data_IF_554014820674
#
_entry.id   IF_554014820674
#
_cell.length_a   1.000
_cell.length_b   1.000
_cell.length_c   1.000
_cell.angle_alpha   90.00
_cell.angle_beta   90.00
_cell.angle_gamma   90.00
#
_symmetry.space_group_name_H-M   'P 1'
#
loop_
_entity.id
_entity.type
_entity.pdbx_description
1 polymer ?
#
# COMPACT_ATOMS: atom_id res chain seq x y z
N UNK A 1 -4.22 7.41 -7.84
CA UNK A 1 -2.93 7.96 -7.91
C UNK A 1 -1.86 6.92 -8.73
N UNK A 2 -1.07 5.76 -7.62
CA UNK A 2 -0.80 4.99 -8.42
C UNK A 2 -0.11 4.56 -9.86
N UNK A 3 -1.33 3.82 -9.91
CA UNK A 3 -1.78 3.35 -11.57
C UNK A 3 -1.75 4.67 -12.65
N UNK A 4 -2.18 5.63 -12.15
CA UNK A 4 -2.18 6.99 -13.46
C UNK A 4 -0.52 7.33 -13.08
N UNK A 5 -0.04 7.49 -12.36
CA UNK A 5 1.62 7.73 -12.36
C UNK A 5 2.56 6.80 -13.36
N UNK A 6 1.94 5.26 -13.27
CA UNK A 6 2.77 4.20 -13.91
C UNK A 6 2.53 4.36 -15.61
N UNK A 7 0.63 4.55 -15.81
CA UNK A 7 0.44 5.04 -16.92
C UNK A 7 1.35 6.20 -17.92
N UNK A 8 0.80 7.07 -17.23
CA UNK A 8 1.72 8.48 -17.85
C UNK A 8 2.71 8.49 -18.05
N UNK A 9 3.81 7.29 -17.29
CA UNK A 9 5.23 7.16 -17.64
C UNK A 9 5.17 5.83 -18.80
N UNK A 10 4.63 5.99 -18.97
CA UNK A 10 4.54 4.36 -20.11
C UNK A 10 4.33 3.10 -19.69
N UNK A 11 4.03 2.63 -18.23
CA UNK A 11 3.99 1.75 -18.01
C UNK A 11 2.38 0.93 -18.70
N UNK A 12 2.66 -0.27 -18.96
CA UNK A 12 1.41 -1.63 -19.00
C UNK A 12 1.12 -1.51 -17.08
N UNK A 13 -0.22 -1.11 -16.91
CA UNK A 13 -0.50 -2.14 -15.60
C UNK A 13 -1.75 -3.05 -15.38
N UNK A 14 -1.15 -4.19 -14.80
CA UNK A 14 -2.55 -4.88 -14.14
C UNK A 14 -3.08 -4.80 -12.76
N UNK A 15 -3.96 -3.90 -12.71
CA UNK A 15 -4.97 -3.85 -11.40
C UNK A 15 -5.49 -5.03 -11.24
N UNK A 16 -5.54 -5.17 -9.60
CA UNK A 16 -6.22 -5.65 -9.11
C UNK A 16 -7.15 -5.91 -7.72
N UNK A 17 -7.93 -6.14 -7.86
CA UNK A 17 -9.10 -5.91 -6.61
C UNK A 17 -10.23 -6.94 -5.89
N UNK A 18 -10.91 -6.78 -5.08
CA UNK A 18 -12.21 -7.97 -5.28
C UNK A 18 -13.33 -7.60 -5.86
N UNK A 19 -13.36 -6.23 -6.18
CA UNK A 19 -14.35 -5.98 -7.11
C UNK A 19 -14.31 -5.76 -8.33
N UNK A 20 -14.58 -6.60 -9.21
CA UNK A 20 -14.51 -6.05 -10.76
C UNK A 20 -15.48 -5.27 -11.69
N UNK A 21 -16.39 -4.74 -10.71
CA UNK A 21 -17.06 -3.83 -11.00
C UNK A 21 -16.20 -2.16 -10.99
N UNK A 22 -15.65 -1.92 -10.13
CA UNK A 22 -14.56 -1.16 -9.47
C UNK A 22 -12.97 -1.26 -10.50
N UNK A 23 -12.59 -1.94 -11.12
CA UNK A 23 -11.86 -2.11 -11.62
C UNK A 23 -11.57 -2.05 -13.27
N UNK A 24 -13.06 -2.21 -13.76
CA UNK A 24 -13.64 -2.04 -14.97
C UNK A 24 -14.21 -0.48 -15.47
N UNK A 25 -14.27 -0.28 -14.27
CA UNK A 25 -14.51 1.18 -14.31
C UNK A 25 -13.34 2.25 -13.93
N UNK A 26 -12.08 2.08 -13.41
CA UNK A 26 -10.35 2.14 -13.74
C UNK A 26 -10.12 1.78 -14.97
N UNK A 27 -11.07 1.41 -15.91
CA UNK A 27 -10.09 0.87 -17.04
C UNK A 27 -11.05 2.22 -17.98
N UNK A 28 -12.01 2.18 -17.73
CA UNK A 28 -13.10 3.18 -18.76
C UNK A 28 -12.59 4.24 -18.63
N UNK A 29 -12.50 4.60 -17.46
CA UNK A 29 -11.93 6.27 -17.43
C UNK A 29 -10.40 6.33 -17.29
N UNK A 30 -9.65 5.76 -16.68
CA UNK A 30 -8.28 6.01 -17.49
C UNK A 30 -7.82 5.14 -17.90
N UNK A 31 -8.29 4.26 -18.73
CA UNK A 31 -7.34 3.39 -20.32
C UNK A 31 -7.12 4.21 -21.59
N UNK A 32 -7.91 5.63 -21.57
CA UNK A 32 -7.74 6.04 -22.35
C UNK A 32 -7.82 5.41 -23.72
N UNK A 33 -9.06 4.14 -23.92
CA UNK A 33 -8.97 3.33 -25.32
C UNK A 33 -7.72 2.65 -25.77
N UNK A 34 -6.19 2.91 -24.64
CA UNK A 34 -5.43 2.39 -25.11
C UNK A 34 -5.15 0.82 -23.56
N UNK A 35 -4.57 -0.32 -24.60
CA UNK A 35 -4.57 -1.44 -23.68
C UNK A 35 -3.26 -1.37 -22.55
N UNK A 36 -3.33 -0.79 -21.74
CA UNK A 36 -2.52 -0.03 -20.75
C UNK A 36 -2.67 -0.34 -19.63
N UNK A 37 -4.18 -0.63 -19.46
CA UNK A 37 -4.46 -0.58 -17.90
C UNK A 37 -5.65 -2.26 -18.21
N UNK A 38 -5.27 -3.48 -17.64
CA UNK A 38 -5.40 -4.51 -17.49
C UNK A 38 -6.38 -4.87 -16.03
N UNK A 39 -7.58 -5.30 -15.91
CA UNK A 39 -8.30 -5.91 -14.84
C UNK A 39 -8.12 -6.82 -14.54
N UNK A 40 -7.86 -7.85 -13.28
CA UNK A 40 -7.45 -8.81 -12.86
C UNK A 40 -8.58 -9.09 -11.47
N UNK A 41 -9.37 -9.72 -11.18
CA UNK A 41 -10.55 -10.39 -10.34
C UNK A 41 -9.12 -10.78 -9.09
N UNK A 42 -9.06 -10.30 -8.17
CA UNK A 42 -8.41 -11.64 -7.55
C UNK A 42 -8.42 -11.11 -5.51
N UNK A 43 -8.90 -12.30 -5.39
CA UNK A 43 -8.14 -11.36 -3.13
C UNK A 43 -6.45 -12.08 -2.99
N UNK A 44 -5.98 -10.69 -3.10
CA UNK A 44 -4.18 -10.60 -2.28
C UNK A 44 -4.20 -11.33 -0.93
N UNK A 45 -5.54 -12.07 -0.15
CA UNK A 45 -5.53 -12.22 1.13
C UNK A 45 -5.34 -14.44 0.93
N UNK A 46 -5.72 -14.44 -0.47
CA UNK A 46 -6.49 -15.53 -0.80
C UNK A 46 -4.65 -16.11 -1.50
N UNK A 47 -3.82 -17.14 -1.06
CA UNK A 47 -2.70 -17.54 -1.75
C UNK A 47 -3.33 -18.82 -3.06
N UNK A 48 -4.61 -18.84 -2.62
CA UNK A 48 -4.77 -19.23 -4.28
C UNK A 48 -5.30 -18.06 -5.68
N UNK A 49 -5.39 -17.32 -4.98
CA UNK A 49 -5.52 -16.42 -6.28
C UNK A 49 -4.55 -15.50 -6.54
N UNK A 50 -3.20 -14.97 -5.68
CA UNK A 50 -1.93 -14.77 -5.60
C UNK A 50 -1.46 -15.57 -6.59
N UNK A 51 -1.72 -17.22 -6.64
CA UNK A 51 -1.10 -18.15 -7.83
C UNK A 51 -1.68 -18.15 -8.61
N UNK A 52 -2.90 -17.59 -9.05
CA UNK A 52 -3.86 -17.48 -10.81
C UNK A 52 -3.36 -16.21 -10.78
N UNK A 53 -3.08 -15.12 -10.38
CA UNK A 53 -2.38 -13.72 -10.51
C UNK A 53 -1.06 -13.81 -11.50
N UNK A 54 -0.40 -14.69 -10.83
CA UNK A 54 1.37 -15.11 -11.14
C UNK A 54 1.57 -15.73 -12.52
N UNK A 55 0.65 -16.92 -12.61
CA UNK A 55 0.27 -17.79 -13.79
C UNK A 55 -0.48 -16.50 -14.72
N UNK A 56 -1.45 -15.73 -14.88
CA UNK A 56 -1.76 -14.85 -15.64
C UNK A 56 -1.05 -14.15 -16.07
N UNK A 57 -0.18 -13.63 -15.50
CA UNK A 57 0.82 -12.52 -15.65
C UNK A 57 2.11 -13.13 -16.30
N UNK A 58 2.23 -14.14 -15.99
CA UNK A 58 3.42 -15.21 -16.56
C UNK A 58 3.08 -15.10 -18.02
N UNK A 59 2.05 -15.52 -18.36
CA UNK A 59 1.33 -15.96 -19.72
C UNK A 59 1.38 -15.02 -20.20
N UNK A 60 1.31 -13.80 -20.04
CA UNK A 60 1.20 -12.45 -20.95
C UNK A 60 2.11 -12.03 -21.01
N UNK A 61 3.35 -11.75 -19.76
CA UNK A 61 4.74 -11.40 -19.90
C UNK A 61 5.93 -11.43 -19.88
N UNK A 62 6.50 -12.30 -21.20
CA UNK A 62 7.20 -12.81 -21.37
C UNK A 62 8.59 -12.62 -20.96
N UNK A 63 9.56 -11.06 -20.56
CA UNK A 63 9.66 -10.33 -19.81
C UNK A 63 9.51 -10.38 -18.38
N UNK A 64 8.84 -11.05 -17.82
CA UNK A 64 8.58 -11.28 -16.14
C UNK A 64 8.04 -9.64 -16.34
N UNK A 65 7.49 -9.41 -14.89
CA UNK A 65 7.07 -7.88 -13.99
C UNK A 65 8.27 -7.33 -13.42
N UNK A 66 8.22 -6.12 -14.15
CA UNK A 66 9.08 -5.08 -13.44
C UNK A 66 9.31 -4.66 -11.84
N UNK A 67 7.50 -4.13 -11.83
CA UNK A 67 7.25 -3.43 -10.75
C UNK A 67 6.23 -3.95 -10.11
N UNK A 68 5.98 -4.21 -8.99
CA UNK A 68 4.80 -5.05 -8.20
C UNK A 68 4.54 -3.88 -6.89
N UNK A 69 3.17 -3.23 -6.82
CA UNK A 69 2.59 -2.40 -5.72
C UNK A 69 2.09 -3.52 -4.94
N UNK A 70 2.24 -3.81 -3.68
CA UNK A 70 1.70 -3.89 -2.72
C UNK A 70 0.59 -3.20 -1.99
N UNK A 71 -0.93 -2.42 -2.70
CA UNK A 71 -1.20 -1.85 -2.22
C UNK A 71 -2.65 -1.73 -1.51
N UNK A 72 -3.05 -2.54 -1.61
CA UNK A 72 -4.52 -3.29 -0.43
C UNK A 72 -4.49 -3.29 0.69
N UNK A 73 -4.86 -2.99 1.83
CA UNK A 73 -5.20 -2.64 3.01
C UNK A 73 -6.55 -2.15 3.72
N UNK A 74 -6.40 -2.20 5.12
CA UNK A 74 -7.83 -2.26 5.29
C UNK A 74 -8.05 -1.84 7.15
N UNK A 75 -8.74 -1.03 7.30
CA UNK A 75 -8.73 -0.25 8.69
C UNK A 75 -8.67 -1.07 9.61
N UNK A 76 -9.61 -1.89 9.45
CA UNK A 76 -10.43 -2.54 10.84
C UNK A 76 -11.39 -1.19 11.75
N UNK A 77 -11.47 -1.87 12.95
CA UNK A 77 -12.55 -1.41 13.47
C UNK A 77 -11.85 0.03 14.65
N UNK A 78 -12.67 1.08 15.08
CA UNK A 78 -12.50 1.97 15.92
C UNK A 78 -12.69 1.46 17.43
N UNK A 79 -11.95 2.38 18.31
CA UNK A 79 -12.17 1.71 19.91
C UNK A 79 -12.22 3.35 20.21
N UNK A 80 -12.65 3.63 21.76
CA UNK A 80 -12.75 4.90 22.43
C UNK A 80 -11.85 4.98 23.13
N UNK A 81 -10.71 5.42 23.15
CA UNK A 81 -9.24 5.71 24.19
C UNK A 81 -9.14 6.73 25.45
N UNK A 82 -10.35 7.29 25.30
CA UNK A 82 -10.92 8.37 26.33
C UNK A 82 -11.27 7.54 27.18
N UNK A 83 -11.10 7.63 28.67
CA UNK A 83 -11.16 7.15 30.07
C UNK A 83 -11.16 7.91 31.18
N UNK A 84 -12.36 7.91 32.12
CA UNK A 84 -11.79 8.64 33.14
C UNK A 84 -11.37 7.69 34.62
N UNK A 85 -11.83 6.48 34.21
CA UNK A 85 -11.05 5.43 35.32
C UNK A 85 -10.64 4.02 34.72
N UNK A 86 -10.16 3.55 35.33
CA UNK A 86 -9.32 2.05 34.50
C UNK A 86 -10.69 1.22 34.47
N UNK A 87 -11.62 0.84 35.01
CA UNK A 87 -12.97 0.15 34.62
C UNK A 87 -13.44 0.58 33.31
N UNK A 88 -13.52 2.03 32.98
CA UNK A 88 -14.10 2.69 31.84
C UNK A 88 -13.06 2.45 30.65
N UNK A 89 -11.74 2.70 31.29
CA UNK A 89 -10.47 2.22 29.68
C UNK A 89 -10.66 0.64 29.31
N UNK A 90 -11.14 -0.04 30.02
CA UNK A 90 -11.40 -1.85 30.25
C UNK A 90 -12.18 -1.55 29.42
N UNK A 91 -13.62 -1.29 29.59
CA UNK A 91 -14.80 -1.36 28.76
C UNK A 91 -14.73 -0.55 27.67
N UNK A 92 -14.18 0.34 26.83
CA UNK A 92 -13.88 1.02 25.70
C UNK A 92 -12.66 0.29 25.19
N UNK A 93 -11.80 -0.45 25.76
CA UNK A 93 -11.16 -1.09 24.94
C UNK A 93 -10.83 -2.92 25.02
N UNK A 94 -11.15 -3.15 25.92
CA UNK A 94 -11.34 -4.72 25.76
C UNK A 94 -12.52 -5.40 25.83
N UNK A 95 -14.32 -4.68 26.80
CA UNK A 95 -15.56 -5.35 26.41
C UNK A 95 -15.99 -4.50 25.44
N UNK A 96 -15.64 -3.74 24.24
CA UNK A 96 -15.96 -3.16 23.27
C UNK A 96 -16.36 -4.39 22.28
N UNK A 97 -17.57 -4.34 21.90
CA UNK A 97 -17.89 -5.40 20.71
C UNK A 97 -17.20 -5.39 19.30
N UNK A 98 -16.28 -4.62 19.24
CA UNK A 98 -15.45 -3.93 18.35
C UNK A 98 -13.89 -4.36 18.34
N UNK A 99 -13.51 -5.01 19.59
CA UNK A 99 -12.11 -5.58 20.16
C UNK A 99 -12.35 -6.72 20.14
N UNK A 100 -12.20 -7.58 18.47
CA UNK A 100 -12.19 -8.89 18.78
C UNK A 100 -10.68 -9.20 17.90
N UNK A 101 -10.49 -10.26 18.53
CA UNK A 101 -9.30 -11.16 17.68
C UNK A 101 -9.33 -11.37 15.86
N UNK A 102 -10.49 -11.48 15.94
CA UNK A 102 -10.49 -11.40 14.36
C UNK A 102 -10.41 -10.61 13.55
N UNK A 103 -10.81 -9.17 14.29
CA UNK A 103 -10.73 -7.62 13.68
C UNK A 103 -8.78 -7.38 13.50
N UNK A 104 -8.41 -8.06 14.96
CA UNK A 104 -7.22 -7.81 14.64
C UNK A 104 -6.25 -8.93 13.52
N UNK A 105 -7.02 -10.07 13.31
CA UNK A 105 -5.90 -10.59 12.27
C UNK A 105 -6.37 -10.92 10.90
N UNK A 106 -7.74 -10.14 10.93
CA UNK A 106 -8.06 -9.72 9.91
C UNK A 106 -7.37 -8.57 9.07
N UNK A 107 -7.24 -7.81 10.14
CA UNK A 107 -6.47 -6.63 9.64
C UNK A 107 -4.83 -7.32 9.30
N UNK A 108 -4.11 -7.83 10.05
CA UNK A 108 -2.73 -8.62 10.24
C UNK A 108 -2.81 -9.00 8.27
N UNK A 109 -3.96 -10.28 8.54
CA UNK A 109 -3.64 -10.55 7.26
C UNK A 109 -3.52 -9.47 5.60
N UNK A 110 -4.48 -8.89 5.92
CA UNK A 110 -4.55 -7.96 5.07
C UNK A 110 -3.52 -6.73 4.61
N UNK A 111 -2.94 -6.49 5.70
CA UNK A 111 -1.98 -5.12 5.81
C UNK A 111 -0.30 -5.78 5.51
N UNK A 112 -0.47 -7.20 6.30
CA UNK A 112 1.23 -7.17 6.56
C UNK A 112 1.51 -9.00 5.66
N UNK A 113 0.66 -9.93 6.11
CA UNK A 113 0.90 -11.27 5.39
C UNK A 113 0.61 -11.33 3.86
N UNK A 114 -0.14 -10.71 3.59
CA UNK A 114 -0.27 -10.43 1.78
C UNK A 114 0.82 -9.54 1.43
N UNK A 115 1.86 -8.99 2.16
CA UNK A 115 3.02 -8.51 1.72
C UNK A 115 4.03 -9.26 1.35
N UNK A 116 4.01 -10.03 2.29
CA UNK A 116 4.99 -11.86 2.47
C UNK A 116 4.27 -12.21 1.21
N UNK A 117 3.38 -12.67 1.04
CA UNK A 117 2.81 -13.85 0.48
C UNK A 117 2.90 -13.39 -1.15
N UNK A 118 2.39 -12.30 -1.48
CA UNK A 118 2.56 -11.51 -2.71
C UNK A 118 3.47 -11.33 -3.60
N UNK A 119 4.34 -10.62 -2.41
CA UNK A 119 5.95 -10.31 -2.80
C UNK A 119 7.13 -11.58 -3.59
N UNK A 120 6.89 -13.08 -2.26
CA UNK A 120 7.59 -14.18 -2.62
C UNK A 120 6.64 -14.69 -4.01
N UNK A 121 5.68 -14.83 -4.23
CA UNK A 121 5.25 -15.27 -5.17
C UNK A 121 5.15 -14.88 -6.66
N UNK A 122 5.68 -13.50 -6.81
CA UNK A 122 6.17 -12.71 -8.02
C UNK A 122 7.35 -12.70 -8.19
N UNK A 123 8.54 -13.41 -7.39
CA UNK A 123 9.82 -13.38 -7.10
C UNK A 123 10.54 -13.98 -8.64
N UNK A 124 10.02 -15.12 -9.10
CA UNK A 124 10.44 -15.66 -10.79
C UNK A 124 10.27 -14.55 -11.71
N UNK A 125 9.01 -13.85 -11.81
CA UNK A 125 8.79 -12.61 -12.84
C UNK A 125 9.52 -11.65 -12.43
N UNK A 126 9.79 -11.49 -11.31
CA UNK A 126 10.54 -10.15 -11.08
C UNK A 126 11.99 -9.78 -11.37
N UNK A 127 12.92 -11.25 -11.23
CA UNK A 127 14.26 -11.89 -11.41
C UNK A 127 14.15 -11.57 -12.23
N UNK A 128 13.05 -12.40 -13.53
CA UNK A 128 13.16 -12.56 -14.75
C UNK A 128 13.42 -10.99 -15.48
N UNK A 129 12.62 -10.15 -15.14
CA UNK A 129 12.77 -9.06 -15.92
C UNK A 129 14.02 -8.36 -15.32
N UNK A 130 14.34 -8.52 -14.24
CA UNK A 130 15.67 -7.96 -13.60
C UNK A 130 17.05 -8.30 -14.49
N UNK A 131 16.75 -9.92 -15.03
CA UNK A 131 17.50 -10.64 -16.16
C UNK A 131 17.51 -9.70 -17.48
N UNK A 132 16.43 -8.90 -17.94
CA UNK A 132 15.91 -8.85 -19.25
C UNK A 132 16.60 -7.43 -19.58
N UNK A 133 17.16 -6.73 -18.59
CA UNK A 133 17.61 -5.51 -18.98
C UNK A 133 18.71 -4.91 -17.92
N UNK A 134 19.91 -4.80 -18.48
CA UNK A 134 21.03 -4.58 -17.80
C UNK A 134 21.40 -3.71 -17.32
N UNK A 135 22.33 -3.41 -15.84
CA UNK A 135 22.46 -2.29 -14.91
C UNK A 135 20.64 -1.80 -14.23
N UNK A 136 19.72 -2.53 -14.30
CA UNK A 136 18.37 -2.44 -14.16
C UNK A 136 17.80 -3.14 -13.01
N UNK A 137 16.94 -3.34 -12.13
CA UNK A 137 16.59 -4.19 -10.68
C UNK A 137 15.32 -3.73 -10.68
N UNK A 138 14.29 -5.03 -11.14
CA UNK A 138 12.88 -4.89 -10.38
C UNK A 138 12.65 -4.65 -9.20
N UNK A 139 11.24 -3.75 -9.03
CA UNK A 139 10.74 -2.85 -7.78
C UNK A 139 9.66 -3.87 -7.09
N UNK A 140 9.73 -4.10 -5.93
CA UNK A 140 8.26 -4.20 -4.81
C UNK A 140 8.02 -3.01 -4.58
N UNK A 141 7.54 -2.35 -4.26
CA UNK A 141 6.62 -1.12 -3.43
C UNK A 141 5.44 -1.92 -2.07
N UNK A 142 5.95 -1.54 -1.14
CA UNK A 142 4.77 -1.81 -0.08
C UNK A 142 4.12 -0.34 0.69
N UNK A 143 2.93 -0.62 0.42
CA UNK A 143 1.85 1.10 0.73
C UNK A 143 1.50 0.95 2.56
N UNK A 144 2.56 1.38 3.06
CA UNK A 144 2.40 1.42 4.57
C UNK A 144 1.62 2.27 5.23
N UNK A 145 1.72 3.46 6.02
CA UNK A 145 1.37 4.43 6.60
C UNK A 145 2.02 5.22 7.62
N UNK A 146 2.35 6.19 7.82
CA UNK A 146 3.10 6.95 9.35
C UNK A 146 1.99 6.13 10.05
N UNK A 147 1.11 5.59 10.26
CA UNK A 147 0.27 5.12 11.38
C UNK A 147 1.21 4.22 11.65
N UNK A 148 2.10 3.63 11.05
CA UNK A 148 3.25 2.43 12.00
C UNK A 148 3.99 3.67 12.33
N UNK A 149 4.65 4.66 12.25
CA UNK A 149 5.47 5.58 12.35
C UNK A 149 5.24 5.90 14.30
N UNK A 150 3.69 6.49 14.63
CA UNK A 150 3.62 7.68 15.19
C UNK A 150 3.10 6.91 16.58
N UNK A 151 3.12 7.35 17.98
CA UNK A 151 2.74 7.14 18.90
C UNK A 151 1.34 7.10 19.31
N UNK A 152 0.49 7.57 18.25
CA UNK A 152 -1.13 7.74 18.79
C UNK A 152 -1.42 6.96 18.07
N UNK A 153 -2.69 6.25 18.44
CA UNK A 153 -3.15 5.20 18.24
C UNK A 153 -4.40 5.94 16.87
N UNK A 154 -4.72 7.14 17.00
CA UNK A 154 -5.97 7.52 16.39
C UNK A 154 -7.19 6.69 16.50
N UNK A 155 -7.26 5.78 17.89
CA UNK A 155 -8.12 5.49 17.85
C UNK A 155 -8.29 3.53 17.26
N UNK A 156 -7.22 3.28 16.39
CA UNK A 156 -7.16 2.06 15.73
C UNK A 156 -5.85 1.32 15.78
N UNK A 157 -5.65 0.68 17.20
CA UNK A 157 -4.81 0.05 17.36
C UNK A 157 -3.98 -1.26 16.60
N UNK A 158 -4.93 -2.25 16.42
CA UNK A 158 -4.18 -2.83 14.99
C UNK A 158 -3.87 -2.58 13.55
N UNK A 159 -4.26 -1.32 13.22
CA UNK A 159 -3.77 -0.96 12.25
C UNK A 159 -2.86 -0.37 12.22
N UNK A 160 -2.56 0.93 13.02
CA UNK A 160 -1.25 1.28 13.58
C UNK A 160 0.17 -0.15 13.39
N UNK A 161 -0.31 -1.26 14.68
CA UNK A 161 0.21 -2.30 14.57
C UNK A 161 0.66 -2.85 13.48
N UNK A 162 0.01 -3.08 12.85
CA UNK A 162 0.10 -3.65 10.82
C UNK A 162 0.99 -3.14 10.44
N UNK A 163 0.70 -1.28 10.33
CA UNK A 163 1.55 -0.80 9.70
C UNK A 163 2.77 -0.06 9.84
N UNK A 164 3.25 -0.90 10.83
CA UNK A 164 4.67 -0.37 11.90
C UNK A 164 5.20 -2.10 11.45
N UNK A 165 4.58 -3.26 11.31
CA UNK A 165 5.00 -4.49 11.17
C UNK A 165 5.34 -4.89 9.75
N UNK A 166 4.47 -3.80 8.56
CA UNK A 166 4.62 -3.98 6.82
C UNK A 166 5.52 -2.98 6.74
N UNK A 167 5.75 -2.09 7.74
CA UNK A 167 7.68 -1.21 7.45
C UNK A 167 8.77 -2.19 7.78
N UNK A 168 8.71 -2.43 9.47
CA UNK A 168 9.72 -3.77 9.17
C UNK A 168 9.68 -4.85 8.73
N UNK A 169 8.46 -5.79 7.47
CA UNK A 169 8.49 -6.57 6.79
C UNK A 169 9.48 -6.16 5.52
N UNK A 170 9.05 -5.01 4.88
CA UNK A 170 9.72 -4.22 4.02
C UNK A 170 11.16 -4.15 4.01
N UNK A 171 11.77 -4.21 4.95
CA UNK A 171 13.55 -4.29 5.75
C UNK A 171 13.65 -5.59 5.44
N UNK A 172 13.26 -6.48 6.41
CA UNK A 172 13.60 -8.12 6.44
C UNK A 172 13.38 -8.42 4.86
N UNK A 173 12.43 -8.63 4.04
CA UNK A 173 11.83 -8.57 3.04
C UNK A 173 13.41 -8.11 1.68
N UNK A 174 13.69 -6.94 1.91
CA UNK A 174 14.54 -6.43 1.33
C UNK A 174 15.97 -6.86 1.27
N UNK A 175 16.32 -6.86 2.61
CA UNK A 175 17.37 -7.46 3.31
C UNK A 175 17.60 -9.40 2.83
N UNK A 176 16.52 -9.95 2.96
CA UNK A 176 16.88 -11.31 2.77
C UNK A 176 16.81 -11.76 0.95
N UNK A 177 16.07 -11.00 0.13
CA UNK A 177 15.96 -11.18 -1.12
C UNK A 177 17.25 -10.73 -1.77
N UNK A 178 17.36 -9.19 -1.73
CA UNK A 178 18.70 -8.63 -2.03
C UNK A 178 20.18 -9.00 -1.59
N UNK A 179 19.95 -8.94 -0.19
CA UNK A 179 21.56 -8.87 0.27
C UNK A 179 21.62 -10.62 0.50
N UNK A 180 21.46 -11.50 1.49
CA UNK A 180 21.32 -12.71 1.33
C UNK A 180 21.41 -13.78 0.00
N UNK A 181 20.20 -14.01 -0.86
CA UNK A 181 20.12 -14.38 -1.63
C UNK A 181 20.55 -14.24 -3.06
N UNK A 182 21.21 -12.97 -3.19
CA UNK A 182 21.18 -12.19 -4.39
C UNK A 182 20.36 -12.27 -5.37
N UNK A 183 19.27 -12.07 -5.42
CA UNK A 183 18.66 -11.69 -6.22
C UNK A 183 18.33 -10.28 -6.44
N UNK A 184 18.06 -10.09 -7.62
CA UNK A 184 18.17 -8.23 -7.91
C UNK A 184 16.82 -8.08 -8.23
N UNK A 185 16.37 -7.84 -7.13
CA UNK A 185 14.91 -7.01 -6.81
C UNK A 185 15.15 -5.91 -5.51
N UNK A 186 15.05 -4.98 -5.64
CA UNK A 186 14.44 -3.97 -4.78
C UNK A 186 13.19 -3.88 -3.95
N UNK A 187 13.18 -3.62 -2.87
CA UNK A 187 11.91 -3.29 -2.00
C UNK A 187 11.90 -2.13 -0.84
N UNK A 188 10.99 -1.19 -1.46
CA UNK A 188 11.01 -0.10 -0.65
C UNK A 188 9.56 -0.45 -0.29
N UNK A 189 9.11 1.00 0.33
CA UNK A 189 7.99 1.29 0.49
C UNK A 189 7.46 2.38 0.98
N UNK A 190 6.32 3.16 0.59
CA UNK A 190 5.56 4.48 1.10
C UNK A 190 4.76 4.34 2.50
N UNK A 191 5.11 5.33 3.25
CA UNK A 191 4.27 5.56 4.15
C UNK A 191 3.49 6.90 4.33
N UNK A 192 2.63 7.00 3.47
CA UNK A 192 1.65 7.86 3.25
C UNK A 192 1.17 8.59 4.71
N UNK A 193 1.18 10.03 4.88
CA UNK A 193 0.06 10.96 5.62
C UNK A 193 -1.35 10.45 5.35
N UNK A 194 -2.06 11.79 5.48
CA UNK A 194 -3.26 11.74 4.88
C UNK A 194 -3.79 12.31 3.36
N UNK A 195 -3.72 11.22 2.63
CA UNK A 195 -4.54 11.44 1.11
C UNK A 195 -5.65 10.97 0.86
N UNK A 196 -6.14 11.43 0.08
CA UNK A 196 -7.84 11.32 -0.64
C UNK A 196 -7.63 9.75 -0.91
N UNK A 197 -8.65 8.84 0.01
CA UNK A 197 -8.58 7.32 -0.38
C UNK A 197 -10.32 6.88 -0.11
N UNK A 198 -11.08 5.99 -0.18
CA UNK A 198 -12.38 5.65 0.75
C UNK A 198 -11.83 5.23 1.65
N UNK A 199 -10.95 4.93 2.59
CA UNK A 199 -11.10 4.77 3.26
C UNK A 199 -10.19 5.64 4.24
N UNK A 200 -9.94 7.19 4.05
CA UNK A 200 -9.86 8.48 4.45
C UNK A 200 -11.11 9.18 4.34
N UNK A 201 -11.71 9.19 3.19
CA UNK A 201 -12.85 10.25 2.62
C UNK A 201 -14.64 9.84 2.66
N UNK A 202 -14.51 8.06 3.27
CA UNK A 202 -15.84 7.32 3.11
C UNK A 202 -16.47 6.73 1.83
N UNK A 203 -15.90 7.41 0.93
CA UNK A 203 -16.22 6.90 -0.78
C UNK A 203 -15.74 7.47 -1.41
N UNK A 204 -15.76 7.16 -3.08
CA UNK A 204 -15.14 8.08 -4.05
C UNK A 204 -16.48 8.06 -5.15
N UNK A 205 -16.25 9.16 -5.55
CA UNK A 205 -16.77 9.54 -7.11
C UNK A 205 -17.33 9.22 -7.67
N UNK A 206 -17.83 9.11 -8.68
CA UNK A 206 -18.24 8.38 -10.37
C UNK A 206 -16.52 8.10 -11.08
N UNK A 207 -15.63 8.94 -10.94
CA UNK A 207 -14.26 8.97 -11.52
C UNK A 207 -13.49 7.92 -10.36
N UNK A 208 -13.59 7.31 -9.68
CA UNK A 208 -13.05 6.76 -8.74
C UNK A 208 -11.75 7.46 -7.77
N UNK A 209 -12.17 9.02 -7.83
CA UNK A 209 -11.77 9.61 -6.84
C UNK A 209 -12.10 9.93 -5.40
N UNK A 210 -11.48 10.16 -4.67
CA UNK A 210 -12.20 10.60 -3.16
C UNK A 210 -11.36 12.03 -2.76
N UNK A 211 -12.08 13.00 -2.29
CA UNK A 211 -12.02 14.26 -1.66
C UNK A 211 -12.03 14.41 -0.24
N UNK A 212 -10.66 15.23 0.53
CA UNK A 212 -10.33 15.50 1.49
C UNK A 212 -10.87 16.75 1.56
N UNK A 213 -11.64 17.47 2.40
CA UNK A 213 -11.42 18.83 3.09
C UNK A 213 -9.86 19.63 3.37
N UNK A 214 -9.48 20.45 2.86
CA UNK A 214 -8.44 21.24 2.53
C UNK A 214 -8.21 21.95 4.23
N UNK A 215 -9.35 22.04 4.55
CA UNK A 215 -9.53 23.41 5.56
C UNK A 215 -9.46 22.34 7.38
N UNK A 216 -10.06 21.16 7.05
CA UNK A 216 -9.63 20.13 8.26
C UNK A 216 -7.91 19.93 8.51
N UNK A 217 -7.18 20.08 7.67
CA UNK A 217 -5.61 19.68 7.98
C UNK A 217 -4.84 21.29 7.94
N UNK A 218 -5.56 22.64 7.77
CA UNK A 218 -4.65 23.82 7.56
C UNK A 218 -3.72 24.01 8.82
N UNK A 219 -4.41 23.63 9.62
CA UNK A 219 -4.10 23.35 11.51
C UNK A 219 -2.99 22.07 11.92
N UNK A 220 -3.47 20.62 11.28
CA UNK A 220 -2.90 19.27 11.38
C UNK A 220 -1.49 18.76 10.69
N UNK A 221 -1.43 19.63 9.51
CA UNK A 221 0.00 19.30 9.16
C UNK A 221 0.89 20.18 8.46
N UNK A 222 1.80 20.63 8.74
CA UNK A 222 2.67 21.43 7.95
C UNK A 222 2.29 22.28 6.39
N UNK A 223 2.43 21.31 5.84
CA UNK A 223 1.72 21.60 4.78
C UNK A 223 0.46 22.27 4.22
N UNK A 224 -0.90 22.28 5.73
CA UNK A 224 -1.95 22.63 5.39
C UNK A 224 -2.89 22.23 4.57
N UNK A 225 -2.36 20.85 4.08
CA UNK A 225 -3.50 20.22 2.84
C UNK A 225 -3.14 18.99 3.41
N UNK A 226 -4.11 18.00 2.78
CA UNK A 226 -3.52 16.51 2.41
C UNK A 226 -2.90 16.24 1.33
N UNK A 227 -2.22 15.44 0.92
CA UNK A 227 -1.40 14.97 -0.30
C UNK A 227 -2.39 14.97 -1.39
N UNK A 228 -1.88 14.94 -2.45
CA UNK A 228 -2.46 14.74 -4.03
C UNK A 228 -2.03 13.81 -4.38
N UNK A 229 -2.74 13.69 -5.97
CA UNK A 229 -2.10 12.44 -6.67
C UNK A 229 -0.20 13.02 -7.66
N UNK A 230 -0.04 14.27 -7.60
CA UNK A 230 1.26 14.36 -7.64
C UNK A 230 2.33 14.30 -6.78
N UNK A 231 1.77 14.22 -5.35
CA UNK A 231 3.02 13.73 -4.32
C UNK A 231 2.98 12.37 -4.02
N UNK A 232 2.21 12.08 -4.66
CA UNK A 232 1.87 10.49 -4.09
C UNK A 232 2.57 9.79 -5.79
N UNK A 233 2.53 10.52 -7.05
CA UNK A 233 3.13 10.45 -8.13
C UNK A 233 5.07 10.55 -7.91
N UNK A 234 5.54 11.08 -7.85
CA UNK A 234 6.62 11.52 -7.52
C UNK A 234 7.41 10.64 -6.39
N UNK A 235 6.81 10.09 -5.86
CA UNK A 235 7.18 8.87 -4.65
C UNK A 235 6.93 7.82 -5.10
N UNK A 236 6.20 7.53 -5.84
CA UNK A 236 5.83 6.28 -6.93
C UNK A 236 7.07 6.16 -7.50
N UNK A 237 7.50 7.11 -8.02
CA UNK A 237 8.30 7.20 -9.24
C UNK A 237 10.08 7.11 -8.47
N UNK A 238 10.11 7.54 -7.85
CA UNK A 238 11.29 7.44 -6.87
C UNK A 238 11.13 6.33 -6.36
N UNK A 239 10.44 5.77 -5.63
CA UNK A 239 10.54 4.47 -4.60
C UNK A 239 10.92 3.47 -6.18
N UNK A 240 10.26 3.20 -7.17
CA UNK A 240 10.35 2.45 -8.15
C UNK A 240 11.83 2.79 -9.36
N UNK A 241 12.05 3.73 -9.69
CA UNK A 241 12.67 3.79 -11.02
C UNK A 241 14.50 4.28 -10.04
N UNK A 242 14.14 4.48 -8.54
CA UNK A 242 15.56 4.96 -8.13
C UNK A 242 16.94 3.69 -7.73
N UNK A 243 17.86 3.03 -9.10
CA UNK A 243 18.46 2.15 -8.70
C UNK A 243 19.06 1.91 -7.16
N UNK A 244 19.59 3.15 -6.75
CA UNK A 244 20.00 3.13 -5.31
C UNK A 244 19.43 2.65 -3.86
N UNK A 245 18.04 2.77 -4.25
CA UNK A 245 17.34 2.75 -2.74
C UNK A 245 16.86 1.42 -2.75
N UNK A 246 17.30 0.68 -1.67
CA UNK A 246 16.51 -1.07 -1.33
C UNK A 246 16.21 -1.10 0.10
N UNK A 247 15.13 -1.08 0.67
CA UNK A 247 14.91 -1.44 2.11
C UNK A 247 14.47 0.14 2.76
N UNK A 248 13.88 0.61 2.05
CA UNK A 248 13.35 1.93 2.57
C UNK A 248 11.81 2.52 2.38
N UNK A 249 11.74 3.61 3.80
CA UNK A 249 10.43 3.57 4.40
C UNK A 249 9.88 4.93 4.00
N UNK A 250 9.98 5.26 2.69
CA UNK A 250 9.44 7.02 2.68
C UNK A 250 9.07 7.18 2.87
N UNK A 251 8.78 8.69 3.74
CA UNK A 251 7.48 9.02 4.93
C UNK A 251 7.18 10.28 3.91
N UNK A 252 5.96 10.25 3.40
CA UNK A 252 4.93 11.14 2.58
C UNK A 252 4.08 11.97 3.16
N UNK A 253 4.10 12.85 3.64
CA UNK A 253 3.22 13.09 4.77
C UNK A 253 2.97 14.37 5.00
N UNK A 254 3.42 15.16 4.16
CA UNK A 254 3.04 17.04 4.39
C UNK A 254 3.40 17.02 5.63
N UNK A 255 4.58 16.68 6.41
CA UNK A 255 4.63 16.72 7.66
C UNK A 255 4.44 16.45 8.87
N UNK A 256 3.38 15.39 8.73
CA UNK A 256 2.32 15.19 9.61
C UNK A 256 3.34 14.55 10.86
N UNK A 257 4.32 13.74 10.74
CA UNK A 257 5.21 13.32 11.58
C UNK A 257 5.72 14.08 12.34
N UNK A 258 6.54 15.49 11.89
CA UNK A 258 6.85 16.56 12.25
C UNK A 258 5.81 16.72 13.80
N UNK A 259 4.53 17.09 13.54
CA UNK A 259 3.65 17.42 14.21
C UNK A 259 3.15 16.62 15.47
N UNK A 260 3.06 15.65 15.14
CA UNK A 260 2.20 14.12 15.97
C UNK A 260 3.60 13.96 16.85
N UNK A 261 4.78 13.91 16.32
CA UNK A 261 5.96 12.96 16.94
C UNK A 261 5.85 11.74 16.43
N UNK A 262 6.96 10.70 16.30
CA UNK A 262 6.72 9.70 16.41
C UNK A 262 6.91 8.74 17.77
#
# INVERSE_FOLDING_TARGET
>A
MITQALVANGAKVYITGRTAEKLDRVVEIYSEGQDTIIPIQADIASKADIKKLVSTIESKESKGLHILVNNAGISGSTLETSASSAEEAKKNLFDAEASTFEDWTSVYRTNVSQLFFTTTAFLPLLAKASASEHGWSSAVLNITSISGLIKSSQHHFQYNASKAAANHLTRMLATEIASENGIRVRINAIAPGVFPSEMTAGGSRADQKSELDADKYKNKVPARRPGRDEDMAQAVLNAVCNQYINGEVMVVDGGYTIAAGK
#
